data_IF_129315524837
#
_entry.id   IF_129315524837
#
_cell.length_a   1.000
_cell.length_b   1.000
_cell.length_c   1.000
_cell.angle_alpha   90.00
_cell.angle_beta   90.00
_cell.angle_gamma   90.00
#
_symmetry.space_group_name_H-M   'P 1'
#
loop_
_entity.id
_entity.type
_entity.pdbx_description
1 polymer ?
#
# COMPACT_ATOMS: atom_id res chain seq x y z
N UNK A 1 -28.59 -13.56 -29.43
CA UNK A 1 -26.97 -13.98 -29.73
C UNK A 1 -26.88 -15.00 -28.94
N UNK A 2 -26.05 -15.52 -29.82
CA UNK A 2 -25.70 -16.78 -29.53
C UNK A 2 -24.35 -16.94 -28.81
N UNK A 3 -24.06 -17.97 -27.70
CA UNK A 3 -22.92 -18.59 -26.76
C UNK A 3 -22.08 -18.66 -27.36
N UNK A 4 -21.56 -18.67 -28.92
CA UNK A 4 -20.47 -18.78 -29.24
C UNK A 4 -20.25 -18.52 -30.72
N UNK A 5 -18.62 -18.37 -31.15
CA UNK A 5 -18.71 -17.54 -32.20
C UNK A 5 -17.70 -18.60 -33.35
N UNK A 6 -17.62 -18.48 -34.71
CA UNK A 6 -16.53 -19.07 -35.29
C UNK A 6 -15.62 -19.06 -34.79
N UNK A 7 -14.28 -19.70 -34.40
CA UNK A 7 -12.75 -19.31 -34.11
C UNK A 7 -12.60 -19.36 -32.69
N UNK A 8 -14.13 -19.84 -31.90
CA UNK A 8 -13.59 -20.25 -30.60
C UNK A 8 -13.21 -21.45 -30.64
N UNK A 9 -12.49 -21.38 -29.28
CA UNK A 9 -12.10 -23.20 -28.98
C UNK A 9 -12.83 -23.57 -28.21
N UNK A 10 -13.74 -24.56 -28.37
CA UNK A 10 -14.70 -25.23 -27.21
C UNK A 10 -14.22 -26.98 -26.74
N UNK A 11 -14.75 -27.10 -25.80
CA UNK A 11 -14.56 -28.32 -25.11
C UNK A 11 -15.96 -29.25 -25.17
N UNK A 12 -15.91 -30.70 -25.47
CA UNK A 12 -17.00 -31.29 -25.17
C UNK A 12 -17.31 -31.32 -23.81
N UNK A 13 -18.66 -31.06 -23.12
CA UNK A 13 -18.80 -31.54 -21.70
C UNK A 13 -19.94 -32.66 -21.58
N UNK A 14 -21.25 -32.69 -22.75
CA UNK A 14 -21.80 -33.77 -22.07
C UNK A 14 -21.82 -34.80 -23.53
N UNK A 15 -22.24 -35.93 -23.64
CA UNK A 15 -23.07 -36.98 -24.60
C UNK A 15 -21.56 -37.28 -25.84
N UNK A 16 -20.27 -37.18 -25.21
CA UNK A 16 -19.30 -37.52 -26.53
C UNK A 16 -19.70 -38.34 -27.23
N UNK A 17 -18.83 -38.61 -28.31
CA UNK A 17 -19.03 -39.76 -29.88
C UNK A 17 -17.70 -40.49 -29.83
N UNK A 18 -17.41 -41.34 -30.69
CA UNK A 18 -16.09 -41.75 -30.96
C UNK A 18 -15.10 -40.77 -31.47
N UNK A 19 -16.03 -39.82 -32.35
CA UNK A 19 -14.94 -38.82 -33.12
C UNK A 19 -14.55 -37.76 -32.57
N UNK A 20 -15.26 -37.51 -31.23
CA UNK A 20 -15.19 -36.53 -30.15
C UNK A 20 -16.04 -36.92 -28.87
N UNK A 21 -15.05 -37.49 -27.96
CA UNK A 21 -15.74 -37.59 -26.74
C UNK A 21 -15.34 -36.72 -25.77
N UNK A 22 -16.01 -36.88 -24.36
CA UNK A 22 -15.92 -35.89 -23.25
C UNK A 22 -14.92 -35.79 -23.38
N UNK A 23 -14.51 -34.55 -22.76
CA UNK A 23 -12.93 -34.12 -22.50
C UNK A 23 -12.41 -33.20 -23.64
N UNK A 24 -12.94 -33.51 -24.85
CA UNK A 24 -12.13 -33.44 -26.20
C UNK A 24 -12.33 -31.90 -26.56
N UNK A 25 -11.46 -30.65 -27.21
CA UNK A 25 -11.54 -29.97 -27.48
C UNK A 25 -11.33 -29.32 -29.37
N UNK A 26 -11.90 -28.57 -30.33
CA UNK A 26 -11.66 -28.41 -31.46
C UNK A 26 -12.16 -26.76 -30.94
N UNK A 27 -11.91 -26.24 -32.56
CA UNK A 27 -12.06 -24.79 -32.75
C UNK A 27 -13.26 -25.03 -34.03
N UNK A 28 -14.73 -24.16 -33.42
CA UNK A 28 -15.68 -23.55 -34.28
C UNK A 28 -15.58 -23.02 -35.44
N UNK A 29 -15.23 -23.87 -36.21
CA UNK A 29 -15.31 -23.24 -37.99
C UNK A 29 -16.69 -22.87 -38.72
N UNK A 30 -17.72 -23.10 -38.34
CA UNK A 30 -18.91 -22.76 -38.60
C UNK A 30 -20.00 -22.48 -37.81
N UNK A 31 -21.15 -22.04 -37.50
CA UNK A 31 -22.49 -21.85 -37.05
C UNK A 31 -23.52 -22.07 -38.46
N UNK A 32 -24.48 -23.18 -38.07
CA UNK A 32 -25.35 -23.20 -38.97
C UNK A 32 -26.49 -22.47 -38.70
N UNK A 33 -27.40 -21.90 -39.30
CA UNK A 33 -28.65 -21.00 -39.22
C UNK A 33 -29.66 -21.57 -38.09
N UNK A 34 -29.74 -22.82 -37.98
CA UNK A 34 -30.58 -23.52 -36.88
C UNK A 34 -29.71 -23.76 -34.99
N UNK A 35 -28.41 -23.06 -35.60
CA UNK A 35 -27.46 -22.74 -34.17
C UNK A 35 -26.47 -23.82 -33.59
N UNK A 36 -26.59 -25.01 -34.79
CA UNK A 36 -25.74 -25.92 -34.41
C UNK A 36 -24.28 -25.53 -34.47
N UNK A 37 -23.49 -26.16 -34.27
CA UNK A 37 -21.81 -26.03 -34.26
C UNK A 37 -21.13 -27.09 -34.79
N UNK A 38 -20.65 -26.59 -35.90
CA UNK A 38 -19.40 -27.06 -36.74
C UNK A 38 -17.97 -26.99 -36.23
N UNK A 39 -16.90 -28.12 -36.25
CA UNK A 39 -16.04 -27.91 -35.58
C UNK A 39 -14.87 -28.04 -36.71
N UNK A 40 -13.77 -27.63 -36.89
CA UNK A 40 -12.60 -27.92 -37.42
C UNK A 40 -11.82 -29.34 -37.71
N UNK A 41 -12.22 -30.10 -39.30
CA UNK A 41 -12.28 -31.55 -39.52
C UNK A 41 -13.29 -32.20 -39.32
N UNK A 42 -14.44 -31.91 -38.84
CA UNK A 42 -15.56 -32.63 -38.74
C UNK A 42 -16.11 -32.57 -40.29
N UNK A 43 -16.19 -34.10 -40.66
CA UNK A 43 -17.17 -34.44 -41.73
C UNK A 43 -18.36 -33.82 -41.69
N UNK A 44 -18.59 -33.57 -42.98
CA UNK A 44 -20.08 -32.90 -43.42
C UNK A 44 -21.29 -33.85 -42.83
N UNK A 45 -22.55 -32.71 -42.19
CA UNK A 45 -23.21 -33.51 -41.60
C UNK A 45 -23.18 -33.89 -40.08
N UNK A 46 -21.78 -33.59 -39.71
CA UNK A 46 -21.31 -33.66 -38.02
C UNK A 46 -21.77 -32.63 -37.47
N UNK A 47 -22.51 -32.02 -36.92
CA UNK A 47 -22.91 -30.59 -36.19
C UNK A 47 -23.30 -31.28 -34.55
N UNK A 48 -22.88 -29.87 -33.57
CA UNK A 48 -22.76 -30.03 -32.81
C UNK A 48 -23.96 -29.22 -31.83
N UNK A 49 -24.27 -29.63 -30.91
CA UNK A 49 -25.40 -28.77 -30.31
C UNK A 49 -24.30 -27.97 -29.03
N UNK A 50 -25.29 -26.61 -28.98
CA UNK A 50 -24.36 -25.69 -28.08
C UNK A 50 -24.37 -26.03 -26.88
N UNK A 51 -25.84 -27.14 -26.09
CA UNK A 51 -25.21 -26.85 -24.63
C UNK A 51 -24.65 -28.51 -24.19
N UNK A 52 -23.82 -29.20 -25.13
CA UNK A 52 -22.69 -30.02 -25.29
C UNK A 52 -21.00 -29.13 -25.12
N UNK A 53 -21.31 -27.85 -25.21
CA UNK A 53 -19.70 -27.23 -25.35
C UNK A 53 -19.88 -26.27 -24.36
N UNK A 54 -18.76 -26.27 -24.04
CA UNK A 54 -18.21 -25.19 -23.25
C UNK A 54 -17.00 -24.42 -24.00
N UNK A 55 -16.86 -23.48 -23.64
CA UNK A 55 -15.92 -21.88 -24.19
C UNK A 55 -14.48 -22.52 -23.39
N UNK A 56 -13.51 -23.26 -24.31
CA UNK A 56 -12.21 -23.41 -23.78
C UNK A 56 -11.79 -21.82 -23.52
N UNK A 57 -11.60 -21.28 -22.13
CA UNK A 57 -10.90 -20.25 -22.42
C UNK A 57 -9.60 -19.93 -22.63
N UNK A 58 -9.27 -18.86 -23.72
CA UNK A 58 -7.82 -18.97 -24.55
C UNK A 58 -6.78 -19.04 -22.90
N UNK A 59 -5.95 -19.62 -22.86
CA UNK A 59 -4.90 -19.64 -21.79
C UNK A 59 -4.09 -18.41 -22.48
N UNK A 60 -3.90 -17.32 -21.61
CA UNK A 60 -3.84 -15.72 -22.00
C UNK A 60 -2.04 -16.11 -22.70
N UNK A 61 -1.81 -15.68 -23.90
CA UNK A 61 -0.52 -16.18 -24.76
C UNK A 61 0.19 -15.70 -23.38
N UNK A 62 1.37 -16.63 -22.94
CA UNK A 62 2.31 -16.09 -21.91
C UNK A 62 3.56 -15.33 -22.62
N UNK A 63 3.44 -14.80 -21.35
CA UNK A 63 4.15 -12.97 -21.43
C UNK A 63 5.34 -13.03 -22.14
N UNK A 64 5.36 -12.69 -23.08
CA UNK A 64 7.15 -12.09 -23.77
C UNK A 64 7.74 -11.49 -23.15
N UNK A 65 8.41 -11.66 -22.69
CA UNK A 65 9.42 -10.07 -22.23
C UNK A 65 9.88 -9.05 -23.35
N UNK A 66 9.35 -7.79 -23.67
CA UNK A 66 10.12 -6.96 -24.71
C UNK A 66 11.04 -5.80 -23.56
N UNK A 67 11.86 -5.02 -24.07
CA UNK A 67 12.54 -4.14 -23.97
C UNK A 67 11.20 -2.58 -23.41
N UNK A 68 11.64 -2.21 -22.42
CA UNK A 68 10.50 -1.24 -21.62
C UNK A 68 9.63 -2.15 -20.92
N UNK A 69 9.42 -3.24 -20.84
CA UNK A 69 8.86 -4.27 -19.97
C UNK A 69 9.29 -3.61 -18.72
N UNK A 70 7.94 -3.51 -17.37
CA UNK A 70 8.70 -3.46 -16.05
C UNK A 70 8.31 -4.66 -15.31
N UNK A 71 9.04 -5.24 -14.65
CA UNK A 71 9.05 -6.62 -13.93
C UNK A 71 9.80 -6.77 -12.28
N UNK A 72 9.07 -7.46 -11.92
CA UNK A 72 9.63 -8.06 -9.91
C UNK A 72 10.61 -8.90 -10.51
N UNK A 73 11.83 -9.20 -9.70
CA UNK A 73 12.64 -10.38 -9.35
C UNK A 73 12.23 -11.42 -9.06
N UNK A 74 11.97 -12.40 -8.85
CA UNK A 74 11.94 -13.82 -8.68
C UNK A 74 13.28 -14.37 -7.82
N UNK A 75 13.93 -14.12 -8.36
CA UNK A 75 15.66 -14.65 -8.18
C UNK A 75 16.25 -13.22 -8.18
N UNK A 76 17.37 -13.68 -7.78
CA UNK A 76 18.89 -12.71 -8.60
C UNK A 76 19.46 -13.11 -9.57
N UNK A 77 19.75 -12.15 -10.30
CA UNK A 77 20.12 -11.71 -11.29
C UNK A 77 21.15 -11.97 -11.33
N UNK A 78 22.15 -12.51 -12.25
CA UNK A 78 23.99 -13.30 -12.55
C UNK A 78 24.89 -11.84 -11.67
N UNK A 79 24.33 -10.96 -11.71
CA UNK A 79 25.41 -9.91 -11.21
C UNK A 79 24.52 -8.97 -10.17
N UNK A 80 23.69 -9.67 -9.12
CA UNK A 80 23.07 -9.11 -7.97
C UNK A 80 22.85 -10.26 -6.63
N UNK A 81 23.13 -10.28 -5.69
CA UNK A 81 22.58 -10.85 -4.47
C UNK A 81 22.02 -10.08 -3.18
N UNK A 82 20.75 -10.41 -3.40
CA UNK A 82 19.46 -9.92 -2.67
C UNK A 82 18.67 -9.05 -3.44
N UNK A 83 18.45 -9.48 -4.67
CA UNK A 83 17.85 -8.04 -5.26
C UNK A 83 16.40 -8.67 -5.73
N UNK A 84 15.62 -9.96 -5.10
CA UNK A 84 14.31 -10.62 -4.93
C UNK A 84 13.34 -9.73 -4.18
N UNK A 85 12.78 -9.32 -5.18
CA UNK A 85 11.00 -8.53 -4.77
C UNK A 85 11.70 -7.28 -5.59
N UNK A 86 12.62 -6.97 -5.68
CA UNK A 86 13.13 -5.53 -6.47
C UNK A 86 12.54 -5.62 -8.09
N UNK A 87 11.90 -4.23 -8.29
CA UNK A 87 11.32 -3.62 -9.77
C UNK A 87 12.26 -2.91 -10.26
N UNK A 88 12.26 -3.63 -11.66
CA UNK A 88 13.11 -3.42 -13.02
C UNK A 88 12.32 -2.95 -14.04
N UNK A 89 13.16 -2.41 -15.08
CA UNK A 89 12.45 -2.24 -16.71
C UNK A 89 13.66 -3.20 -17.64
N UNK A 90 13.09 -3.79 -18.31
CA UNK A 90 14.00 -4.50 -19.48
C UNK A 90 14.78 -3.51 -20.50
N UNK A 91 15.59 -3.90 -19.93
CA UNK A 91 16.45 -2.80 -21.07
C UNK A 91 16.94 -3.31 -21.90
N UNK A 92 18.01 -3.03 -23.17
CA UNK A 92 18.23 -3.50 -23.76
C UNK A 92 20.49 -2.76 -23.94
N UNK A 93 21.18 -3.85 -24.37
CA UNK A 93 22.22 -3.15 -24.66
C UNK A 93 22.68 -3.23 -26.63
N UNK A 94 22.41 -1.81 -26.81
CA UNK A 94 22.09 -1.81 -28.32
C UNK A 94 20.60 -1.78 -28.88
N UNK A 95 19.89 -1.96 -28.41
CA UNK A 95 18.66 -2.18 -28.88
C UNK A 95 18.19 -3.80 -29.38
N UNK A 96 18.86 -4.90 -29.11
CA UNK A 96 18.84 -6.07 -28.91
C UNK A 96 18.96 -6.84 -27.67
N UNK A 97 17.93 -7.96 -27.15
CA UNK A 97 17.90 -8.84 -26.65
C UNK A 97 19.70 -9.61 -26.55
N UNK A 98 20.31 -10.07 -25.53
CA UNK A 98 21.48 -10.44 -25.62
C UNK A 98 21.32 -11.96 -26.18
N UNK A 99 21.52 -12.13 -27.02
CA UNK A 99 21.82 -13.30 -27.88
C UNK A 99 21.72 -14.77 -27.31
N UNK A 100 22.06 -14.70 -25.56
CA UNK A 100 22.14 -15.50 -24.49
C UNK A 100 21.05 -16.07 -24.05
N UNK A 101 19.80 -15.77 -24.62
CA UNK A 101 18.37 -16.01 -23.89
C UNK A 101 18.43 -15.11 -22.23
N UNK A 102 19.36 -14.23 -21.93
CA UNK A 102 19.47 -13.50 -20.90
C UNK A 102 18.97 -11.91 -21.54
N UNK A 103 18.00 -11.06 -20.69
CA UNK A 103 17.64 -10.22 -20.32
C UNK A 103 18.50 -9.16 -19.34
N UNK A 104 18.65 -7.55 -20.03
CA UNK A 104 19.46 -6.80 -18.90
C UNK A 104 18.23 -6.00 -18.27
N UNK A 105 18.27 -5.98 -16.89
CA UNK A 105 17.79 -5.43 -16.24
C UNK A 105 18.07 -4.32 -15.59
N UNK A 106 17.44 -2.97 -15.52
CA UNK A 106 17.97 -2.10 -14.84
C UNK A 106 16.89 -1.73 -13.43
N UNK A 107 17.66 -2.23 -12.60
CA UNK A 107 16.69 -2.56 -11.62
C UNK A 107 16.39 -0.73 -10.99
N UNK A 108 14.99 -0.59 -10.00
CA UNK A 108 15.21 0.56 -9.51
C UNK A 108 15.95 1.12 -8.11
N UNK A 109 16.20 2.10 -8.03
CA UNK A 109 16.89 2.82 -6.90
C UNK A 109 15.50 2.39 -5.61
N UNK A 110 16.03 2.15 -4.24
CA UNK A 110 17.58 2.20 -3.72
C UNK A 110 18.58 0.84 -4.01
N UNK A 111 19.47 0.81 -4.17
CA UNK A 111 20.70 -0.10 -4.56
C UNK A 111 20.88 -0.58 -3.31
N UNK A 112 20.40 -1.46 -2.10
CA UNK A 112 20.31 -2.42 -0.88
C UNK A 112 20.59 -3.09 -1.17
N UNK A 113 21.18 -4.04 -2.48
CA UNK A 113 21.56 -5.05 -2.70
C UNK A 113 22.93 -5.23 -3.38
N UNK A 114 23.49 -6.46 -3.04
CA UNK A 114 25.10 -6.53 -3.36
C UNK A 114 25.27 -6.53 -5.03
N UNK A 115 25.73 -5.98 -6.08
CA UNK A 115 25.65 -6.29 -7.62
C UNK A 115 27.78 -5.90 -7.44
N UNK A 116 27.59 -6.66 -8.47
CA UNK A 116 29.19 -6.64 -9.31
C UNK A 116 29.34 -5.32 -10.30
N UNK A 117 28.36 -5.02 -10.73
CA UNK A 117 27.70 -4.15 -12.04
C UNK A 117 28.58 -2.68 -11.05
N UNK A 118 29.20 -1.86 -12.50
CA UNK A 118 29.13 -0.73 -12.03
C UNK A 118 28.17 0.37 -12.57
N UNK A 119 27.40 1.76 -11.72
CA UNK A 119 26.50 2.06 -11.70
C UNK A 119 26.44 2.84 -13.34
N UNK A 120 25.47 2.21 -13.75
CA UNK A 120 23.81 2.16 -13.35
C UNK A 120 23.55 0.36 -13.34
N UNK A 121 22.94 0.28 -12.17
CA UNK A 121 23.05 -1.09 -11.52
C UNK A 121 22.41 -2.11 -12.43
N UNK A 122 23.09 -2.01 -13.60
CA UNK A 122 22.16 -3.59 -14.65
C UNK A 122 22.50 -4.92 -13.75
N UNK A 123 21.67 -6.04 -14.02
CA UNK A 123 21.72 -7.37 -14.22
C UNK A 123 21.03 -8.56 -15.15
N UNK A 124 22.01 -9.23 -15.31
CA UNK A 124 21.40 -9.87 -16.37
C UNK A 124 20.71 -11.12 -15.49
N UNK A 125 19.32 -11.50 -16.54
CA UNK A 125 18.40 -12.33 -15.80
C UNK A 125 17.78 -13.17 -16.81
N UNK A 126 17.78 -14.36 -16.51
CA UNK A 126 17.22 -15.46 -17.63
C UNK A 126 15.32 -15.04 -17.13
N UNK A 127 14.31 -15.37 -18.24
CA UNK A 127 13.19 -15.34 -17.98
C UNK A 127 11.96 -16.02 -16.84
N UNK A 128 13.18 -17.18 -16.28
CA UNK A 128 12.44 -17.49 -14.84
C UNK A 128 13.14 -16.69 -13.79
N UNK A 129 14.05 -15.49 -13.85
CA UNK A 129 14.07 -15.01 -12.50
C UNK A 129 13.31 -13.82 -12.54
N UNK A 130 12.26 -13.39 -13.11
CA UNK A 130 11.93 -12.26 -13.06
C UNK A 130 10.22 -13.06 -13.74
N UNK A 131 9.04 -12.03 -13.14
CA UNK A 131 7.51 -11.70 -13.84
C UNK A 131 7.17 -10.44 -13.91
N UNK A 132 5.98 -10.60 -15.23
CA UNK A 132 5.30 -9.48 -15.39
C UNK A 132 4.99 -8.13 -14.22
N UNK A 133 4.74 -7.32 -14.21
CA UNK A 133 4.12 -6.47 -13.18
C UNK A 133 3.17 -6.19 -14.60
N UNK A 134 2.13 -5.54 -13.89
CA UNK A 134 0.60 -4.89 -14.56
C UNK A 134 1.26 -3.64 -15.31
N UNK A 135 0.82 -3.86 -16.43
CA UNK A 135 0.86 -2.85 -17.15
C UNK A 135 0.66 -1.10 -16.78
N UNK A 136 1.88 -0.60 -16.50
CA UNK A 136 1.45 1.02 -15.58
C UNK A 136 0.61 1.82 -16.43
N UNK A 137 0.05 2.14 -16.19
CA UNK A 137 -1.02 3.14 -16.69
C UNK A 137 -1.39 4.42 -16.12
N UNK A 138 -0.81 5.44 -16.87
CA UNK A 138 -0.73 7.21 -15.96
C UNK A 138 -2.70 7.54 -15.92
N UNK A 139 -3.14 8.00 -15.14
CA UNK A 139 -4.65 8.56 -15.24
C UNK A 139 -4.20 10.35 -14.50
N UNK A 140 -4.88 11.32 -15.20
CA UNK A 140 -4.78 12.66 -14.56
C UNK A 140 -5.42 12.53 -12.85
N UNK A 141 -5.13 13.27 -12.35
CA UNK A 141 -5.64 13.44 -10.82
C UNK A 141 -5.18 12.49 -9.74
N UNK A 142 -4.10 11.58 -10.24
CA UNK A 142 -2.96 10.29 -9.48
C UNK A 142 -1.48 10.86 -9.25
N UNK A 143 -1.12 10.57 -7.90
CA UNK A 143 0.28 10.40 -8.14
C UNK A 143 0.99 9.06 -7.90
N UNK A 144 2.05 9.75 -8.24
CA UNK A 144 3.00 8.47 -8.63
C UNK A 144 4.31 8.57 -7.96
N UNK A 145 4.90 7.35 -7.69
CA UNK A 145 6.23 7.61 -7.38
C UNK A 145 7.73 7.86 -8.27
N UNK A 146 8.27 8.80 -8.55
CA UNK A 146 9.54 8.50 -9.53
C UNK A 146 10.26 7.58 -9.10
N UNK A 147 11.15 7.20 -10.19
CA UNK A 147 12.77 6.24 -10.11
C UNK A 147 13.43 6.55 -8.82
N UNK A 148 13.76 8.01 -8.29
CA UNK A 148 14.64 8.01 -7.04
C UNK A 148 13.26 8.22 -6.02
N UNK A 149 12.48 7.61 -6.19
CA UNK A 149 11.09 7.33 -5.24
C UNK A 149 10.69 8.52 -4.42
N UNK A 150 10.59 9.72 -5.09
CA UNK A 150 9.53 10.45 -4.61
C UNK A 150 8.16 10.36 -5.16
N UNK A 151 7.38 11.12 -4.17
CA UNK A 151 6.08 11.26 -4.54
C UNK A 151 6.12 12.27 -5.26
N UNK A 152 5.08 12.16 -6.78
CA UNK A 152 4.85 13.43 -7.80
C UNK A 152 3.61 13.23 -8.16
N UNK A 153 3.05 14.75 -8.29
CA UNK A 153 1.54 14.67 -8.97
C UNK A 153 0.57 15.75 -8.03
N UNK A 154 -0.53 15.99 -7.83
CA UNK A 154 -1.39 15.17 -8.93
C UNK A 154 -1.11 15.70 -10.36
N UNK A 155 -1.09 14.19 -11.10
CA UNK A 155 -0.39 14.01 -12.41
C UNK A 155 -1.89 14.67 -13.40
N UNK A 156 -1.44 15.96 -14.42
CA UNK A 156 -2.42 16.53 -15.35
C UNK A 156 -2.30 16.19 -16.46
N UNK A 157 -3.20 15.51 -17.56
CA UNK A 157 -3.11 15.80 -19.05
C UNK A 157 -3.22 16.85 -19.62
N UNK A 158 -2.58 17.87 -19.36
CA UNK A 158 -2.24 19.01 -19.73
C UNK A 158 -0.73 19.12 -20.35
N UNK A 159 -0.29 17.90 -21.28
CA UNK A 159 0.81 18.01 -21.82
C UNK A 159 1.45 18.63 -23.55
N UNK A 160 2.61 18.43 -22.96
CA UNK A 160 2.84 19.13 -24.77
C UNK A 160 2.79 18.35 -25.80
N UNK A 161 1.98 18.37 -26.56
CA UNK A 161 1.73 17.21 -27.95
C UNK A 161 1.75 15.41 -27.81
N UNK A 162 1.50 15.16 -28.69
CA UNK A 162 0.22 13.99 -27.84
C UNK A 162 1.65 12.49 -27.95
N UNK A 163 2.64 12.66 -27.42
CA UNK A 163 3.67 12.44 -27.31
C UNK A 163 3.85 12.63 -25.71
N UNK A 164 3.87 13.66 -25.12
CA UNK A 164 3.68 13.95 -24.25
C UNK A 164 2.58 14.44 -23.29
N UNK A 165 1.48 13.74 -23.53
CA UNK A 165 0.45 13.89 -22.72
C UNK A 165 -0.05 14.24 -21.36
N UNK A 166 1.20 13.92 -20.48
CA UNK A 166 0.95 13.86 -18.99
C UNK A 166 1.90 15.26 -18.61
N UNK A 167 1.73 16.01 -16.89
CA UNK A 167 2.11 16.50 -16.97
C UNK A 167 2.41 16.50 -15.27
N UNK A 168 3.62 16.52 -14.30
CA UNK A 168 3.84 16.31 -13.29
C UNK A 168 4.21 17.63 -12.47
N UNK A 169 4.40 18.22 -11.19
CA UNK A 169 4.45 19.69 -10.82
C UNK A 169 6.04 19.46 -10.47
N UNK A 170 6.88 20.08 -10.42
CA UNK A 170 8.34 20.42 -9.73
C UNK A 170 9.55 19.98 -11.07
N UNK A 171 10.57 19.97 -10.59
CA UNK A 171 11.67 19.83 -11.73
C UNK A 171 12.31 21.19 -11.87
N UNK A 172 13.81 21.25 -12.85
CA UNK A 172 14.21 22.34 -13.00
C UNK A 172 13.75 23.69 -13.62
N UNK A 173 12.54 23.20 -13.76
CA UNK A 173 11.39 24.46 -15.02
C UNK A 173 10.33 24.28 -14.36
N UNK A 174 9.98 23.69 -12.79
CA UNK A 174 8.31 24.09 -11.83
C UNK A 174 8.10 23.06 -12.65
N UNK A 175 7.92 22.09 -14.05
CA UNK A 175 6.95 21.22 -14.30
C UNK A 175 7.75 20.15 -15.24
N UNK A 176 7.43 18.93 -15.26
CA UNK A 176 8.19 18.00 -16.49
C UNK A 176 6.76 16.80 -17.04
N UNK A 177 7.16 17.01 -17.80
CA UNK A 177 6.53 16.15 -19.67
C UNK A 177 6.54 15.17 -19.41
N UNK A 178 5.69 14.08 -19.14
CA UNK A 178 5.57 12.59 -19.02
C UNK A 178 5.07 11.79 -20.01
N UNK A 179 5.89 10.79 -21.04
CA UNK A 179 4.87 9.89 -22.18
C UNK A 179 4.08 9.25 -21.19
N UNK A 180 3.13 8.84 -22.36
CA UNK A 180 2.29 7.67 -21.58
C UNK A 180 2.92 5.92 -21.19
N UNK A 181 4.39 5.64 -21.58
CA UNK A 181 5.06 5.06 -20.78
C UNK A 181 5.68 5.32 -19.60
N UNK A 182 5.31 6.61 -18.88
CA UNK A 182 5.72 7.08 -17.80
C UNK A 182 7.47 7.56 -17.54
N UNK A 183 7.74 7.53 -19.03
CA UNK A 183 8.97 8.51 -19.06
C UNK A 183 9.32 9.60 -19.19
N UNK A 184 10.37 10.67 -18.23
CA UNK A 184 10.43 11.89 -18.39
C UNK A 184 11.35 12.11 -19.29
N UNK A 185 11.20 13.35 -20.63
CA UNK A 185 12.13 13.50 -21.76
C UNK A 185 12.06 14.82 -22.27
N UNK A 186 11.09 15.70 -22.10
CA UNK A 186 11.19 17.01 -22.53
C UNK A 186 11.66 17.74 -21.70
N UNK A 187 12.74 18.66 -22.43
CA UNK A 187 13.63 20.06 -21.48
C UNK A 187 14.93 19.49 -20.55
N UNK A 188 15.06 18.10 -20.34
CA UNK A 188 15.92 17.61 -18.98
C UNK A 188 17.38 17.27 -19.48
N UNK A 189 18.42 16.85 -18.95
CA UNK A 189 19.42 16.33 -19.93
C UNK A 189 19.38 14.92 -19.58
N UNK A 190 20.11 14.10 -20.21
CA UNK A 190 19.87 12.31 -20.13
C UNK A 190 20.36 11.91 -18.76
N UNK A 191 21.16 12.80 -17.60
CA UNK A 191 21.39 12.42 -16.65
C UNK A 191 20.32 12.37 -15.80
N UNK A 192 19.57 13.38 -15.87
CA UNK A 192 17.99 14.19 -14.92
C UNK A 192 16.72 13.40 -15.34
N UNK A 193 16.95 13.37 -16.54
CA UNK A 193 15.38 12.36 -17.38
C UNK A 193 14.92 11.16 -16.56
N UNK A 194 15.86 10.04 -16.47
CA UNK A 194 15.56 8.91 -15.99
C UNK A 194 15.39 9.15 -14.54
N UNK A 195 15.64 10.16 -13.58
CA UNK A 195 14.96 10.24 -11.88
C UNK A 195 13.55 10.75 -12.13
N UNK A 196 12.92 11.31 -13.35
CA UNK A 196 11.85 12.01 -13.30
C UNK A 196 10.71 10.29 -13.92
N UNK A 197 11.20 9.89 -14.19
CA UNK A 197 10.53 8.37 -14.94
C UNK A 197 9.37 7.98 -13.54
N UNK A 198 8.07 7.95 -13.84
CA UNK A 198 7.24 7.42 -12.84
C UNK A 198 7.16 6.04 -13.26
N UNK A 199 7.17 4.96 -11.72
CA UNK A 199 7.76 3.88 -12.18
C UNK A 199 6.10 2.82 -11.40
N UNK A 200 5.79 3.93 -10.39
CA UNK A 200 4.30 2.97 -9.61
C UNK A 200 3.14 3.93 -9.56
N UNK A 201 1.83 3.83 -9.14
CA UNK A 201 0.64 4.72 -8.87
C UNK A 201 1.12 4.63 -6.93
N UNK A 202 1.44 6.02 -6.68
CA UNK A 202 1.25 5.94 -5.32
C UNK A 202 -0.10 6.15 -4.79
N UNK A 203 -0.48 4.82 -4.13
CA UNK A 203 -1.48 4.57 -3.54
C UNK A 203 -1.01 4.95 -2.22
N UNK A 204 -1.81 5.45 -1.63
CA UNK A 204 -1.88 5.63 0.11
C UNK A 204 -2.17 4.37 0.93
N UNK A 205 -1.72 4.17 1.65
CA UNK A 205 -1.86 2.99 2.11
C UNK A 205 -3.36 3.18 3.00
N UNK A 206 -4.13 2.16 2.97
CA UNK A 206 -5.41 2.20 3.23
C UNK A 206 -5.68 2.73 4.25
N UNK A 207 -6.01 4.31 4.41
CA UNK A 207 -6.79 4.74 5.56
C UNK A 207 -7.38 3.78 6.28
N UNK A 208 -7.32 3.27 7.86
CA UNK A 208 -8.32 2.49 8.38
C UNK A 208 -9.30 4.04 8.66
N UNK A 209 -10.84 3.44 7.95
CA UNK A 209 -11.43 4.71 8.18
C UNK A 209 -12.14 4.51 9.53
N UNK A 210 -11.97 5.87 10.32
CA UNK A 210 -12.28 6.54 11.45
C UNK A 210 -13.84 7.04 11.15
N UNK A 211 -14.63 6.49 11.58
CA UNK A 211 -15.93 6.53 11.40
C UNK A 211 -16.28 8.06 10.96
N UNK A 212 -17.50 8.70 10.09
CA UNK A 212 -17.45 9.60 10.10
C UNK A 212 -18.52 10.16 10.91
N UNK A 213 -18.30 11.21 11.35
CA UNK A 213 -18.82 12.70 12.06
C UNK A 213 -19.73 14.04 10.66
N UNK A 214 -20.81 13.65 10.49
CA UNK A 214 -21.48 14.50 9.74
C UNK A 214 -21.87 15.81 10.39
N UNK A 215 -21.22 17.07 9.88
CA UNK A 215 -21.73 18.06 9.00
C UNK A 215 -21.35 18.73 7.74
N UNK A 216 -22.46 19.11 7.19
CA UNK A 216 -22.30 20.09 5.55
C UNK A 216 -21.44 21.42 5.53
N UNK A 217 -20.39 21.06 4.95
CA UNK A 217 -19.89 22.48 4.43
C UNK A 217 -18.26 21.73 4.40
N UNK A 218 -17.68 22.74 3.13
CA UNK A 218 -16.63 21.76 1.97
C UNK A 218 -15.37 22.13 3.19
N UNK A 219 -14.81 20.85 3.64
CA UNK A 219 -14.08 21.05 4.76
C UNK A 219 -12.89 21.59 4.65
N UNK A 220 -12.86 22.36 5.97
CA UNK A 220 -11.59 23.40 6.19
C UNK A 220 -10.26 22.66 5.97
N UNK A 221 -9.60 22.71 5.61
CA UNK A 221 -8.24 21.80 4.93
C UNK A 221 -7.72 21.54 6.62
N UNK A 222 -7.98 22.02 7.63
CA UNK A 222 -6.95 21.45 9.17
C UNK A 222 -8.06 21.76 9.99
N UNK A 223 -8.16 21.02 11.04
CA UNK A 223 -8.81 21.13 12.17
C UNK A 223 -7.84 21.51 13.55
N UNK A 224 -8.65 22.14 14.42
CA UNK A 224 -8.08 21.97 15.84
C UNK A 224 -7.55 20.66 16.21
N UNK A 225 -6.00 20.98 16.50
CA UNK A 225 -5.28 19.80 17.13
C UNK A 225 -4.28 19.22 16.16
N UNK A 226 -4.55 19.45 14.89
CA UNK A 226 -3.31 19.16 13.49
C UNK A 226 -2.33 19.76 13.91
N UNK A 227 -1.18 18.83 13.79
CA UNK A 227 0.49 19.45 13.57
C UNK A 227 0.68 20.13 11.98
N UNK A 228 1.39 21.48 12.17
CA UNK A 228 1.24 21.52 10.72
C UNK A 228 2.78 22.91 11.10
N UNK A 229 3.29 23.05 9.72
CA UNK A 229 4.42 23.74 9.42
C UNK A 229 4.12 24.86 8.38
N UNK A 230 4.90 25.79 9.33
CA UNK A 230 4.54 26.76 7.79
C UNK A 230 5.31 26.59 6.73
N UNK A 231 5.61 26.69 5.56
CA UNK A 231 6.18 26.67 4.25
C UNK A 231 7.58 27.33 4.49
N UNK A 232 8.11 26.68 3.75
CA UNK A 232 9.81 27.31 3.64
C UNK A 232 10.18 28.39 3.04
N UNK A 233 8.64 28.88 1.88
CA UNK A 233 8.95 30.28 1.56
C UNK A 233 8.29 31.30 2.56
N UNK A 234 7.47 31.04 3.43
CA UNK A 234 6.89 32.03 4.60
C UNK A 234 7.42 32.98 4.37
N UNK A 235 7.26 34.13 4.72
CA UNK A 235 8.21 35.47 4.44
C UNK A 235 8.24 35.80 6.43
N UNK A 236 8.29 34.93 7.59
CA UNK A 236 8.94 35.57 8.96
C UNK A 236 9.80 33.80 9.23
N UNK A 237 10.42 34.57 10.22
CA UNK A 237 11.27 33.45 11.22
C UNK A 237 10.50 32.53 11.24
N UNK A 238 8.85 32.32 11.23
CA UNK A 238 8.77 30.65 11.63
C UNK A 238 8.61 29.56 10.45
N UNK A 239 8.96 30.46 9.10
CA UNK A 239 9.09 29.77 8.29
C UNK A 239 10.19 28.08 8.38
N UNK A 240 9.56 27.06 7.88
CA UNK A 240 9.48 25.72 8.14
C UNK A 240 9.44 25.23 10.39
N UNK A 241 9.08 25.92 11.26
CA UNK A 241 8.58 25.92 12.16
C UNK A 241 7.50 25.03 11.97
N UNK A 242 7.48 24.22 13.37
CA UNK A 242 5.83 23.68 13.61
C UNK A 242 5.16 24.45 14.65
N UNK A 243 3.78 23.95 14.38
CA UNK A 243 2.94 24.96 15.29
C UNK A 243 2.11 23.85 15.41
N UNK A 244 0.79 23.74 16.05
CA UNK A 244 -0.76 23.87 16.66
C UNK A 244 -1.18 24.33 16.00
N UNK A 245 -2.57 23.61 15.33
CA UNK A 245 -3.98 24.63 14.80
C UNK A 245 -4.79 24.43 16.44
N UNK A 246 -5.05 25.41 16.57
CA UNK A 246 -5.48 25.74 17.83
C UNK A 246 -6.91 26.30 17.51
N UNK A 247 -7.46 27.16 16.19
CA UNK A 247 -8.62 27.56 15.75
C UNK A 247 -8.36 27.49 14.56
N UNK A 248 -9.90 27.40 13.64
CA UNK A 248 -10.14 27.60 12.67
C UNK A 248 -11.19 29.00 12.09
N UNK A 249 -11.22 29.12 10.49
CA UNK A 249 -12.44 29.90 10.36
C UNK A 249 -11.88 31.26 11.49
N UNK A 250 -10.78 32.01 11.95
CA UNK A 250 -11.07 32.93 12.29
C UNK A 250 -11.04 34.16 11.58
N UNK A 251 -11.12 34.67 10.58
CA UNK A 251 -11.82 35.11 9.28
C UNK A 251 -12.54 35.20 8.92
N UNK A 252 -13.36 34.50 8.75
CA UNK A 252 -14.45 34.21 7.96
C UNK A 252 -14.80 33.30 6.64
N UNK A 253 -13.62 32.49 6.44
CA UNK A 253 -13.76 31.28 6.11
C UNK A 253 -12.45 30.47 5.97
N UNK A 254 -10.92 31.42 5.71
CA UNK A 254 -9.91 30.96 5.85
C UNK A 254 -8.91 31.19 6.72
N UNK A 255 -8.70 32.29 8.05
CA UNK A 255 -7.72 32.05 8.64
C UNK A 255 -7.52 30.85 9.55
N UNK A 256 -6.19 30.65 10.16
CA UNK A 256 -5.96 29.16 10.54
C UNK A 256 -5.18 30.13 11.73
N UNK A 257 -5.17 29.80 12.85
CA UNK A 257 -4.61 30.47 14.32
C UNK A 257 -4.20 28.48 14.78
N UNK A 258 -2.45 29.64 15.09
CA UNK A 258 -1.79 28.32 15.42
C UNK A 258 -1.10 28.93 16.47
N UNK A 259 -0.46 28.02 17.81
CA UNK A 259 0.20 27.58 18.80
C UNK A 259 1.61 27.17 18.04
N UNK A 260 2.83 28.23 18.17
CA UNK A 260 4.43 28.12 17.84
C UNK A 260 4.62 27.11 18.82
N UNK A 261 4.28 27.48 20.67
CA UNK A 261 4.83 25.78 20.85
C UNK A 261 6.34 25.80 21.61
N UNK A 262 7.00 26.84 21.51
CA UNK A 262 8.43 26.43 21.01
C UNK A 262 9.56 28.12 22.26
N UNK A 263 10.67 27.55 22.60
CA UNK A 263 11.38 28.34 23.18
C UNK A 263 11.90 29.82 22.85
N UNK A 264 11.48 30.05 22.02
CA UNK A 264 11.30 31.81 21.88
C UNK A 264 9.67 32.82 21.81
N UNK A 265 9.05 31.98 22.32
CA UNK A 265 7.80 32.83 22.49
C UNK A 265 6.47 32.16 22.85
N UNK A 266 5.52 32.15 23.72
CA UNK A 266 4.05 31.95 23.85
C UNK A 266 3.28 32.80 22.99
N UNK A 267 3.28 32.48 21.84
CA UNK A 267 2.50 33.17 21.07
C UNK A 267 1.69 32.25 20.09
N UNK A 268 0.27 33.15 19.55
CA UNK A 268 -0.65 32.55 18.57
C UNK A 268 -0.84 33.42 17.64
N UNK A 269 -0.62 32.54 15.95
CA UNK A 269 -0.40 33.34 15.11
C UNK A 269 -1.32 32.98 14.36
N UNK A 270 -1.87 34.09 13.09
CA UNK A 270 -3.17 33.64 12.51
C UNK A 270 -2.74 33.92 10.99
N UNK A 271 -2.95 32.38 10.16
CA UNK A 271 -2.29 32.29 8.98
C UNK A 271 -3.35 31.64 8.42
N UNK A 272 -2.96 32.24 6.53
CA UNK A 272 -3.62 31.91 5.67
C UNK A 272 -3.55 30.03 5.58
N UNK A 273 -4.54 29.25 5.12
CA UNK A 273 -4.73 27.54 4.91
C UNK A 273 -3.21 27.86 3.67
N UNK A 274 -3.21 28.39 2.99
CA UNK A 274 -2.47 28.55 2.13
C UNK A 274 -0.52 28.15 2.78
N UNK A 275 -0.49 28.81 3.59
CA UNK A 275 0.88 29.20 4.20
C UNK A 275 1.27 28.24 5.54
N UNK A 276 0.28 27.37 5.35
CA UNK A 276 0.63 26.14 6.28
C UNK A 276 0.61 24.81 5.70
N UNK A 277 1.37 23.72 5.97
CA UNK A 277 1.68 22.18 5.51
C UNK A 277 0.70 21.29 6.94
N UNK A 278 0.05 20.63 6.20
CA UNK A 278 -0.29 19.92 7.57
C UNK A 278 0.60 18.69 7.83
N UNK A 279 1.24 18.24 9.15
CA UNK A 279 2.60 17.77 9.60
C UNK A 279 1.70 16.19 9.83
N UNK A 280 1.25 15.26 9.24
CA UNK A 280 1.24 14.15 9.42
C UNK A 280 1.87 13.05 10.47
N UNK A 281 1.80 12.68 11.66
CA UNK A 281 2.97 11.98 12.07
C UNK A 281 3.31 11.04 11.13
N UNK A 282 3.85 10.18 11.15
CA UNK A 282 4.43 9.15 10.53
C UNK A 282 3.77 8.52 11.46
N UNK A 283 3.44 7.23 10.87
CA UNK A 283 2.88 5.62 10.97
C UNK A 283 3.74 5.53 11.98
N UNK A 284 3.53 4.82 13.69
CA UNK A 284 4.27 4.34 14.49
C UNK A 284 5.04 2.92 13.58
N UNK A 285 6.31 3.07 13.45
CA UNK A 285 6.87 1.97 12.76
C UNK A 285 6.39 0.63 13.83
N UNK A 286 6.21 -0.52 12.86
CA UNK A 286 6.14 -2.04 13.39
C UNK A 286 6.83 -1.91 14.25
N UNK A 287 6.98 -2.12 16.19
CA UNK A 287 7.20 -1.91 16.94
C UNK A 287 8.32 -3.38 17.40
N UNK A 288 8.89 -4.40 17.39
CA UNK A 288 9.82 -5.54 17.56
C UNK A 288 10.42 -5.90 19.07
N UNK A 289 9.80 -7.39 19.42
CA UNK A 289 10.78 -7.68 20.47
C UNK A 289 11.54 -8.76 20.28
N UNK A 290 12.78 -8.83 20.92
CA UNK A 290 13.24 -10.55 20.98
C UNK A 290 12.76 -11.59 22.24
N UNK A 291 12.57 -12.66 21.51
CA UNK A 291 12.49 -13.76 22.53
C UNK A 291 13.40 -14.79 22.39
N UNK A 292 13.89 -15.71 23.76
CA UNK A 292 14.34 -17.03 23.56
C UNK A 292 13.49 -17.92 23.01
N UNK A 293 13.98 -18.87 22.14
CA UNK A 293 13.42 -19.88 21.66
C UNK A 293 13.53 -21.40 22.74
N UNK A 294 12.51 -21.76 23.06
CA UNK A 294 13.00 -22.83 24.23
C UNK A 294 12.30 -24.22 23.20
N UNK A 295 12.60 -25.19 23.08
CA UNK A 295 11.86 -26.58 22.42
C UNK A 295 10.85 -26.09 21.12
N UNK A 296 11.83 -24.89 20.18
CA UNK A 296 11.12 -24.67 19.18
C UNK A 296 9.96 -23.64 19.23
N UNK A 297 9.40 -23.20 20.57
CA UNK A 297 8.47 -22.23 20.89
C UNK A 297 9.24 -21.09 21.62
N UNK A 298 8.54 -19.55 21.06
CA UNK A 298 9.11 -18.56 21.76
C UNK A 298 8.38 -18.56 23.42
N UNK A 299 9.71 -17.72 24.17
CA UNK A 299 9.94 -17.57 25.52
C UNK A 299 9.89 -15.86 25.68
N UNK A 300 9.05 -15.09 25.23
CA UNK A 300 9.71 -13.45 25.62
C UNK A 300 9.56 -13.48 27.33
N UNK A 301 10.52 -12.84 27.72
CA UNK A 301 10.59 -11.88 29.03
C UNK A 301 9.59 -11.45 29.30
N UNK A 302 9.45 -11.73 31.14
CA UNK A 302 7.82 -11.13 31.53
C UNK A 302 8.00 -9.53 31.35
N UNK A 303 9.09 -8.50 30.89
CA UNK A 303 9.17 -7.29 30.58
C UNK A 303 9.87 -7.31 28.97
N UNK A 304 9.42 -7.54 28.39
CA UNK A 304 10.18 -7.60 26.79
C UNK A 304 10.54 -6.25 26.44
N UNK A 305 11.65 -6.39 26.46
CA UNK A 305 12.45 -4.91 25.37
C UNK A 305 11.67 -4.97 24.30
N UNK A 306 11.61 -3.46 23.73
CA UNK A 306 10.51 -2.96 22.94
C UNK A 306 11.16 -2.61 22.01
N UNK A 307 12.01 -2.65 21.26
CA UNK A 307 12.64 -2.14 19.71
C UNK A 307 11.81 -1.20 19.05
N UNK A 308 12.55 -0.40 18.26
CA UNK A 308 11.23 0.99 17.32
C UNK A 308 11.84 0.34 16.21
N UNK A 309 12.52 -0.73 15.41
CA UNK A 309 12.39 -1.49 14.58
C UNK A 309 12.86 -3.13 14.76
N UNK A 310 12.50 -3.80 13.62
CA UNK A 310 13.31 -4.97 13.27
C UNK A 310 14.52 -4.97 13.22
N UNK A 311 15.06 -4.52 12.72
CA UNK A 311 16.76 -4.34 12.58
C UNK A 311 17.47 -4.26 13.70
N UNK A 312 16.80 -3.25 14.87
CA UNK A 312 17.38 -2.77 16.13
C UNK A 312 16.90 -4.43 16.73
N UNK A 313 16.22 -4.93 16.70
CA UNK A 313 15.41 -6.42 17.37
C UNK A 313 16.95 -7.06 17.24
N UNK A 314 17.29 -7.42 15.63
CA UNK A 314 18.17 -8.38 14.94
C UNK A 314 19.10 -8.53 15.55
N UNK A 315 19.84 -7.19 15.93
CA UNK A 315 21.10 -6.59 16.05
C UNK A 315 21.09 -7.46 17.83
N UNK A 316 20.08 -6.88 18.28
CA UNK A 316 19.85 -7.28 19.87
C UNK A 316 19.79 -9.11 20.50
N UNK A 317 19.06 -9.78 19.24
CA UNK A 317 18.97 -10.95 19.12
C UNK A 317 20.33 -12.35 18.58
N UNK A 318 21.72 -11.34 17.69
CA UNK A 318 22.40 -11.27 17.71
C UNK A 318 23.41 -11.24 19.03
N UNK A 319 23.38 -10.16 19.16
CA UNK A 319 24.17 -9.82 20.32
C UNK A 319 23.68 -10.99 21.60
N UNK A 320 22.74 -10.85 22.48
CA UNK A 320 22.31 -12.38 23.39
C UNK A 320 22.66 -13.92 23.11
N UNK A 321 22.84 -13.76 21.21
CA UNK A 321 23.00 -15.17 20.90
C UNK A 321 24.33 -15.07 21.03
N UNK A 322 25.38 -13.95 20.92
CA UNK A 322 26.72 -14.48 21.43
C UNK A 322 27.10 -14.42 22.75
N UNK A 323 25.86 -13.92 23.40
CA UNK A 323 26.24 -14.14 25.40
C UNK A 323 25.84 -14.85 25.72
N UNK A 324 25.02 -15.55 25.09
CA UNK A 324 24.20 -16.96 25.51
C UNK A 324 24.08 -18.78 24.11
N UNK A 325 25.89 -18.84 24.54
CA UNK A 325 26.07 -19.75 23.52
C UNK A 325 25.22 -20.67 23.27
N UNK A 326 24.60 -21.60 22.45
CA UNK A 326 23.80 -22.75 22.45
C UNK A 326 22.51 -22.25 22.69
N UNK A 327 22.11 -21.12 22.91
CA UNK A 327 20.68 -20.16 22.98
C UNK A 327 20.45 -20.15 21.40
N UNK A 328 19.02 -19.95 21.12
CA UNK A 328 18.31 -19.31 19.60
C UNK A 328 17.84 -18.69 20.29
N UNK A 329 17.86 -16.91 19.71
CA UNK A 329 16.91 -15.79 19.99
C UNK A 329 16.28 -15.83 18.83
N UNK A 330 14.82 -15.49 18.73
CA UNK A 330 13.98 -15.16 17.43
C UNK A 330 13.48 -13.52 17.51
N UNK A 331 13.08 -12.66 16.44
CA UNK A 331 12.82 -11.76 16.66
C UNK A 331 11.30 -11.66 16.27
N UNK A 332 10.60 -10.63 16.98
CA UNK A 332 8.73 -10.77 16.83
C UNK A 332 8.33 -9.77 16.78
N UNK A 333 7.67 -9.08 15.11
CA UNK A 333 7.18 -8.01 14.66
C UNK A 333 6.44 -7.74 15.23
N UNK A 334 4.86 -6.71 15.66
CA UNK A 334 3.71 -6.29 15.82
C UNK A 334 3.30 -6.51 14.89
N UNK A 335 2.38 -7.00 13.95
CA UNK A 335 1.39 -7.09 13.14
C UNK A 335 0.42 -6.26 12.96
N UNK A 336 -0.12 -6.40 14.37
CA UNK A 336 -1.40 -6.23 14.27
C UNK A 336 -1.87 -6.31 15.98
N UNK A 337 -3.04 -5.48 16.43
CA UNK A 337 -3.61 -5.60 17.47
C UNK A 337 -4.95 -5.98 17.49
N UNK A 338 -5.29 -7.25 18.44
CA UNK A 338 -6.62 -6.91 18.97
C UNK A 338 -6.76 -6.77 20.55
N UNK A 339 -7.69 -5.69 20.03
CA UNK A 339 -8.19 -5.58 21.60
C UNK A 339 -10.02 -5.51 21.72
N UNK A 340 -10.55 -6.47 22.65
CA UNK A 340 -12.12 -6.23 22.54
C UNK A 340 -12.41 -5.04 23.07
N UNK A 341 -13.75 -4.30 22.72
CA UNK A 341 -13.98 -3.10 23.48
C UNK A 341 -14.41 -2.86 24.84
N UNK A 342 -13.72 -2.42 25.55
CA UNK A 342 -14.18 -2.13 27.25
C UNK A 342 -15.64 -1.86 27.01
N UNK A 343 -16.31 -2.67 28.26
CA UNK A 343 -17.12 -2.20 28.60
C UNK A 343 -18.01 -1.34 28.70
N UNK A 344 -19.23 -1.01 27.88
CA UNK A 344 -19.95 0.42 27.65
C UNK A 344 -20.59 0.43 29.35
N UNK A 345 -20.15 0.91 30.28
CA UNK A 345 -21.56 1.39 31.07
C UNK A 345 -21.97 2.28 31.08
N UNK A 346 -23.02 2.07 31.58
CA UNK A 346 -24.34 3.03 31.79
C UNK A 346 -24.13 4.54 32.48
N UNK A 347 -23.62 3.75 33.75
CA UNK A 347 -23.18 4.78 34.69
C UNK A 347 -21.67 4.72 35.56
N UNK A 348 -21.18 5.81 35.58
CA UNK A 348 -19.68 5.79 36.19
C UNK A 348 -19.74 5.37 37.33
N UNK A 349 -20.32 5.14 38.24
CA UNK A 349 -20.18 3.95 39.62
C UNK A 349 -20.30 2.67 39.28
N UNK A 350 -20.54 2.12 37.87
CA UNK A 350 -20.43 0.96 37.26
C UNK A 350 -19.22 1.03 36.93
N UNK A 351 -18.74 1.68 36.33
CA UNK A 351 -17.72 1.06 35.65
C UNK A 351 -15.94 1.76 36.48
N UNK A 352 -16.34 2.21 37.83
CA UNK A 352 -15.54 2.30 39.03
C UNK A 352 -15.88 1.28 39.64
N UNK A 353 -17.23 0.35 39.83
CA UNK A 353 -17.37 -0.86 40.20
C UNK A 353 -16.43 -1.88 40.05
N UNK A 354 -16.60 -1.62 38.30
CA UNK A 354 -15.97 -3.36 37.63
C UNK A 354 -14.13 -3.31 37.74
N UNK A 355 -13.77 -1.85 37.50
CA UNK A 355 -11.94 -1.50 38.02
C UNK A 355 -11.75 -2.04 39.46
N UNK A 356 -12.93 -2.35 40.05
CA UNK A 356 -12.59 -2.77 41.61
C UNK A 356 -12.57 -1.75 42.65
N UNK A 357 -12.72 0.08 42.37
CA UNK A 357 -12.52 0.92 42.84
C UNK A 357 -14.37 1.14 43.39
N UNK A 358 -14.61 0.08 44.36
CA UNK A 358 -16.08 -0.19 45.30
C UNK A 358 -15.78 0.86 45.73
N UNK A 359 -15.08 2.30 46.93
CA UNK A 359 -15.63 3.27 47.57
C UNK A 359 -15.65 4.10 46.48
N UNK A 360 -15.07 4.63 46.22
CA UNK A 360 -15.61 5.78 44.56
C UNK A 360 -16.88 5.41 43.98
N UNK A 361 -16.77 4.03 43.47
CA UNK A 361 -18.52 3.83 42.56
C UNK A 361 -19.68 3.86 43.84
N UNK A 362 -19.59 3.58 45.33
CA UNK A 362 -20.27 3.96 45.98
C UNK A 362 -20.58 5.58 46.61
N UNK A 363 -19.27 6.46 46.24
CA UNK A 363 -19.45 7.32 46.79
C UNK A 363 -20.06 8.43 45.65
N UNK A 364 -19.97 7.75 44.16
CA UNK A 364 -20.90 8.14 42.84
C UNK A 364 -22.17 7.97 42.92
N UNK A 365 -22.64 6.79 43.42
CA UNK A 365 -23.91 6.84 43.11
C UNK A 365 -24.79 7.06 44.73
N UNK A 366 -24.12 7.28 45.96
CA UNK A 366 -25.08 8.65 46.62
C UNK A 366 -25.10 9.86 45.82
N UNK A 367 -23.87 10.28 45.16
CA UNK A 367 -24.46 11.92 44.80
C UNK A 367 -25.41 11.97 43.75
N UNK A 368 -24.87 10.72 42.96
CA UNK A 368 -26.51 10.69 41.72
C UNK A 368 -27.60 10.84 42.22
N UNK A 369 -27.64 10.07 43.38
CA UNK A 369 -29.30 9.63 43.85
C UNK A 369 -29.57 9.38 44.74
N UNK A 370 -29.07 10.53 45.52
CA UNK A 370 -28.83 11.21 47.28
C UNK A 370 -29.45 9.80 48.33
N UNK A 371 -28.38 8.54 47.88
CA UNK A 371 -28.85 7.19 48.77
C UNK A 371 -28.10 7.00 49.68
N UNK A 372 -28.69 6.45 51.03
CA UNK A 372 -27.72 5.78 52.46
C UNK A 372 -26.53 5.50 51.69
N UNK A 373 -25.75 5.51 52.69
CA UNK A 373 -24.29 4.49 52.76
C UNK A 373 -24.59 3.24 52.43
N UNK A 374 -25.71 2.70 52.99
CA UNK A 374 -26.15 1.16 53.51
C UNK A 374 -26.79 0.97 52.12
N UNK A 375 -27.86 1.92 51.54
CA UNK A 375 -28.35 1.68 50.24
C UNK A 375 -27.14 1.52 49.00
N UNK A 376 -26.41 2.59 48.55
CA UNK A 376 -25.51 2.36 48.02
C UNK A 376 -24.56 1.23 47.35
N UNK A 377 -23.91 1.50 48.73
CA UNK A 377 -23.44 -0.12 48.97
C UNK A 377 -23.97 -1.18 48.57
N UNK A 378 -25.14 -1.95 48.58
CA UNK A 378 -26.27 -2.90 48.77
C UNK A 378 -26.15 -2.92 46.73
N UNK A 379 -26.41 -1.81 46.40
CA UNK A 379 -26.54 -1.84 45.15
C UNK A 379 -25.11 -1.96 44.36
N UNK A 380 -24.20 -1.66 44.68
CA UNK A 380 -23.27 -1.64 44.28
C UNK A 380 -22.86 -3.18 44.10
N UNK A 381 -22.73 -3.79 45.26
CA UNK A 381 -22.31 -5.39 45.13
C UNK A 381 -23.42 -6.20 44.94
N UNK A 382 -24.59 -5.55 45.09
CA UNK A 382 -25.50 -6.62 43.69
C UNK A 382 -25.31 -5.99 42.79
N UNK A 383 -24.82 -5.15 42.40
CA UNK A 383 -24.95 -5.16 40.37
C UNK A 383 -23.50 -6.06 39.97
N UNK A 384 -22.31 -6.00 41.31
CA UNK A 384 -20.78 -6.95 40.65
C UNK A 384 -21.13 -8.09 40.87
N UNK A 385 -22.11 -8.61 41.59
CA UNK A 385 -22.68 -10.04 41.65
C UNK A 385 -23.59 -10.76 40.33
N UNK A 386 -24.21 -9.32 39.68
CA UNK A 386 -25.08 -10.23 38.69
C UNK A 386 -24.65 -9.42 37.14
N UNK A 387 -23.28 -9.04 37.18
CA UNK A 387 -23.34 -8.07 35.87
C UNK A 387 -21.44 -8.93 35.56
N UNK A 388 -20.89 -9.76 36.14
CA UNK A 388 -19.52 -10.07 36.24
C UNK A 388 -19.69 -11.06 35.29
#
# INVERSE_FOLDING_TARGET
MGKFKVGDKVRRENYGHANFPVGSEGVIAAIDPDGSILLEGDKPGYAHQTYNLSLVKPSAPEWQPKVGDRVRLVKDGRSTTGAIGKTATISSWGGKLIDTGEYLLDIDPPVDYKTMAATPSFTRATIDCFEPLPAFTIEAGKFYKTRDGRKVGPVTEEGYMDVYPFRVPGGPYGKVYIRKDGTANLGMSEKESPLWDLIAEWVDEPAVAVAASNDNAAPAKFKVGDRVRFRADYGSPARGQLATVIAVNVWGNDGIQVDLGGPYGTGFSTEAASDLLLVTPAAPAPTAIVALIENGQPKPATRPYVHATEEAAMREADRLAGVHKGQQFGVYVLTTTSQEAAPVYKHEWQRLAANGNKIAAIKELRAANDLTLKGARDAVLHWLETAA
#
